data_IF_183012236409
#
_entry.id   IF_183012236409
#
_cell.length_a   1.000
_cell.length_b   1.000
_cell.length_c   1.000
_cell.angle_alpha   90.00
_cell.angle_beta   90.00
_cell.angle_gamma   90.00
#
_symmetry.space_group_name_H-M   'P 1'
#
loop_
_entity.id
_entity.type
_entity.pdbx_description
1 polymer ?
#
# COMPACT_ATOMS: atom_id res chain seq x y z
N UNK A 1 21.17 -4.01 -1.91
CA UNK A 1 21.54 -3.35 -0.64
C UNK A 1 22.90 -2.95 -1.47
N UNK A 2 23.06 -1.52 -1.54
CA UNK A 2 24.02 -1.08 -2.09
C UNK A 2 25.27 -0.96 -1.18
N UNK A 3 26.70 -0.81 -1.65
CA UNK A 3 27.92 -1.09 -0.88
C UNK A 3 28.21 -0.19 -0.24
N UNK A 4 27.37 -0.09 0.94
CA UNK A 4 27.59 0.80 2.01
C UNK A 4 27.93 0.13 3.19
N UNK A 5 29.40 0.68 3.96
CA UNK A 5 30.08 -0.76 4.86
C UNK A 5 29.05 -1.02 5.70
N UNK A 6 29.09 -2.59 6.11
CA UNK A 6 27.81 -3.45 6.79
C UNK A 6 27.44 -2.69 8.17
N UNK A 7 28.61 -1.64 9.15
CA UNK A 7 28.63 -1.30 10.27
C UNK A 7 27.47 -0.09 10.17
N UNK A 8 27.20 0.56 8.80
CA UNK A 8 26.85 1.61 9.35
C UNK A 8 25.30 1.88 9.32
N UNK A 9 24.52 1.22 8.64
CA UNK A 9 23.31 0.98 8.35
C UNK A 9 22.64 0.54 9.75
N UNK A 10 22.12 1.33 10.06
CA UNK A 10 20.67 0.95 11.83
C UNK A 10 19.96 1.08 11.40
N UNK A 11 18.68 1.66 10.20
CA UNK A 11 17.60 1.01 10.20
C UNK A 11 17.53 0.42 8.70
N UNK A 12 16.33 -0.38 8.51
CA UNK A 12 15.97 -1.06 7.08
C UNK A 12 14.15 -0.39 7.37
N UNK A 13 13.80 -0.13 5.91
CA UNK A 13 12.29 0.13 5.85
C UNK A 13 11.69 -0.94 4.79
N UNK A 14 10.97 -1.94 4.93
CA UNK A 14 10.40 -2.79 4.15
C UNK A 14 9.00 -2.56 3.95
N UNK A 15 8.69 -2.30 3.12
CA UNK A 15 7.05 -2.02 2.15
C UNK A 15 6.20 -3.28 1.99
N UNK A 16 5.37 -3.83 2.33
CA UNK A 16 4.31 -5.14 1.93
C UNK A 16 3.09 -4.86 2.64
N UNK A 17 2.07 -5.17 1.27
CA UNK A 17 2.81 -4.94 0.28
C UNK A 17 3.10 -3.73 -0.43
N UNK A 18 3.89 -3.23 -1.20
CA UNK A 18 4.64 -2.64 -1.29
C UNK A 18 4.16 -1.03 -2.57
N UNK A 19 4.25 -0.24 -2.28
CA UNK A 19 3.41 0.97 -3.26
C UNK A 19 4.84 1.78 -3.97
N UNK A 20 4.76 1.28 -5.37
CA UNK A 20 3.34 0.89 -6.29
C UNK A 20 3.07 -0.12 -6.78
N UNK A 21 4.47 -1.21 -6.61
CA UNK A 21 4.07 -2.42 -6.78
C UNK A 21 3.31 -3.18 -6.79
N UNK A 22 2.33 -3.28 -5.27
CA UNK A 22 1.45 -3.54 -4.75
C UNK A 22 1.80 -5.38 -4.24
N UNK A 23 3.57 -5.76 -4.56
CA UNK A 23 3.25 -7.28 -4.25
C UNK A 23 4.09 -6.80 -2.82
N UNK A 24 3.71 -8.27 -2.40
CA UNK A 24 4.42 -8.65 -0.80
C UNK A 24 5.62 -9.03 -1.07
N UNK A 25 7.23 -8.69 0.10
CA UNK A 25 8.03 -9.24 0.29
C UNK A 25 7.79 -10.63 1.18
N UNK A 26 8.93 -11.89 0.80
CA UNK A 26 8.46 -13.40 1.46
C UNK A 26 9.66 -13.40 2.39
N UNK A 27 11.07 -12.96 2.59
CA UNK A 27 11.43 -13.09 3.24
C UNK A 27 12.42 -12.08 4.54
N UNK A 28 11.02 -11.15 4.91
CA UNK A 28 10.95 -10.33 5.96
C UNK A 28 11.88 -11.14 7.32
N UNK A 29 11.66 -12.06 7.25
CA UNK A 29 12.13 -12.87 8.93
C UNK A 29 13.60 -12.96 8.54
N UNK A 30 14.02 -13.55 7.26
CA UNK A 30 15.52 -13.96 7.13
C UNK A 30 16.38 -12.09 7.23
N UNK A 31 15.59 -11.20 6.81
CA UNK A 31 16.02 -9.82 7.32
C UNK A 31 16.51 -9.99 9.08
N UNK A 32 15.14 -9.52 9.51
CA UNK A 32 15.14 -9.77 10.64
C UNK A 32 15.91 -10.26 11.54
N UNK A 33 16.61 -11.49 11.31
CA UNK A 33 17.22 -12.47 11.71
C UNK A 33 18.58 -11.73 11.51
N UNK A 34 19.07 -11.91 10.22
CA UNK A 34 20.53 -11.37 10.14
C UNK A 34 20.28 -10.16 9.81
N UNK A 35 19.80 -8.70 10.65
CA UNK A 35 20.24 -7.35 10.30
C UNK A 35 19.94 -6.92 11.96
N UNK A 36 21.32 -6.50 12.23
CA UNK A 36 21.94 -5.68 13.77
C UNK A 36 21.41 -4.69 14.06
N UNK A 37 20.12 -4.09 13.08
CA UNK A 37 19.73 -2.74 13.07
C UNK A 37 18.16 -2.54 13.28
N UNK A 38 17.50 -1.82 13.48
CA UNK A 38 15.63 -1.53 13.35
C UNK A 38 14.96 -2.22 11.92
N UNK A 39 14.70 -3.15 12.22
CA UNK A 39 13.54 -3.32 10.42
C UNK A 39 12.05 -2.78 11.08
N UNK A 40 11.49 -1.76 10.45
CA UNK A 40 10.42 -1.60 10.05
C UNK A 40 9.54 -1.99 9.44
N UNK A 41 8.65 -2.46 9.29
CA UNK A 41 8.06 -3.27 8.23
C UNK A 41 5.96 -2.27 8.14
N UNK A 42 6.58 -2.03 7.05
CA UNK A 42 5.33 -0.68 6.65
C UNK A 42 4.34 -1.71 6.08
N UNK A 43 3.38 -1.94 7.04
CA UNK A 43 2.23 -2.47 6.39
C UNK A 43 0.64 -1.59 5.81
N UNK A 44 0.85 -1.03 5.09
CA UNK A 44 0.21 0.41 5.35
C UNK A 44 -1.26 -0.36 4.39
N UNK A 45 -0.97 -1.30 3.69
CA UNK A 45 -1.72 -2.06 2.51
C UNK A 45 -2.38 -3.63 2.92
N UNK A 46 -2.08 -3.92 4.03
CA UNK A 46 -2.01 -5.12 4.77
C UNK A 46 -3.00 -5.77 4.87
N UNK A 47 -4.52 -5.05 5.05
CA UNK A 47 -5.88 -5.03 5.42
C UNK A 47 -6.67 -6.04 3.95
N UNK A 48 -5.84 -5.84 2.78
CA UNK A 48 -6.00 -6.10 1.54
C UNK A 48 -5.22 -7.13 0.83
N UNK A 49 -4.55 -7.93 1.73
CA UNK A 49 -4.11 -8.65 1.52
C UNK A 49 -4.70 -10.25 2.43
N UNK A 50 -4.08 -11.48 1.75
CA UNK A 50 -4.32 -12.91 2.70
C UNK A 50 -3.14 -13.13 3.91
N UNK A 51 -2.26 -12.64 3.47
CA UNK A 51 -0.95 -12.89 4.63
C UNK A 51 -1.43 -12.08 5.72
N UNK A 52 -0.54 -12.59 6.44
CA UNK A 52 -0.92 -12.30 8.18
C UNK A 52 0.39 -11.54 8.61
N UNK A 53 -0.17 -10.50 9.45
CA UNK A 53 0.42 -8.57 9.56
C UNK A 53 1.77 -9.66 10.84
N UNK A 54 3.21 -9.36 10.45
CA UNK A 54 4.05 -9.06 10.83
C UNK A 54 3.53 -8.87 12.76
N UNK A 55 3.03 -8.40 12.88
CA UNK A 55 2.75 -7.93 14.58
C UNK A 55 2.30 -9.36 15.18
N UNK A 56 2.04 -10.25 14.69
CA UNK A 56 2.41 -11.66 15.26
C UNK A 56 3.36 -12.01 15.46
N UNK A 57 4.42 -11.22 14.89
CA UNK A 57 5.74 -11.74 15.38
C UNK A 57 6.67 -10.97 15.98
N UNK A 58 6.10 -10.24 16.91
CA UNK A 58 6.70 -9.20 17.52
C UNK A 58 7.59 -9.64 18.74
N UNK A 59 7.33 -10.45 19.03
CA UNK A 59 7.87 -11.39 20.51
C UNK A 59 9.18 -12.20 20.16
N UNK A 60 8.93 -12.55 18.78
CA UNK A 60 9.97 -13.14 18.11
C UNK A 60 11.57 -12.46 18.07
N UNK A 61 11.09 -11.34 17.40
CA UNK A 61 12.05 -10.74 17.07
C UNK A 61 12.21 -9.12 17.67
N UNK A 62 12.98 -8.74 18.47
CA UNK A 62 12.95 -7.47 19.32
C UNK A 62 13.42 -6.34 18.99
N UNK A 63 13.76 -6.55 17.35
CA UNK A 63 14.27 -4.96 16.54
C UNK A 63 13.19 -4.85 15.59
N UNK A 64 11.81 -5.84 15.51
CA UNK A 64 10.82 -5.36 14.62
C UNK A 64 9.98 -4.19 15.12
N UNK A 65 9.63 -3.19 14.15
CA UNK A 65 8.80 -2.18 14.20
C UNK A 65 8.18 -2.53 12.84
N UNK A 66 6.28 -2.67 13.36
CA UNK A 66 5.54 -2.86 12.47
C UNK A 66 4.79 -1.41 12.55
N UNK A 67 4.46 -0.71 11.21
CA UNK A 67 3.66 0.03 11.30
C UNK A 67 2.37 -0.36 9.63
N UNK A 68 1.40 0.16 10.67
CA UNK A 68 -0.32 0.53 9.81
C UNK A 68 -0.65 1.79 10.10
N UNK A 69 -1.69 1.89 9.15
CA UNK A 69 -2.18 2.89 9.00
C UNK A 69 -4.26 3.35 8.88
N UNK A 70 -5.00 3.95 9.68
CA UNK A 70 -6.16 4.33 9.20
C UNK A 70 -6.42 4.50 7.87
N UNK A 71 -5.88 5.24 6.75
CA UNK A 71 -5.95 5.93 6.10
C UNK A 71 -5.96 4.94 4.50
N UNK A 72 -5.80 4.10 4.77
CA UNK A 72 -6.52 2.89 3.53
C UNK A 72 -7.76 2.20 3.91
N UNK A 73 -7.67 0.87 4.29
CA UNK A 73 -8.79 0.30 4.27
C UNK A 73 -9.61 0.48 5.38
N UNK A 74 -9.44 1.70 6.29
CA UNK A 74 -10.05 2.13 7.44
C UNK A 74 -10.85 3.42 6.81
N UNK A 75 -10.53 4.02 5.52
CA UNK A 75 -11.30 5.16 4.86
C UNK A 75 -10.49 6.39 5.63
N UNK A 76 -9.71 6.66 6.54
CA UNK A 76 -9.62 7.68 7.26
C UNK A 76 -8.57 8.75 6.91
N UNK A 77 -8.04 8.48 5.70
CA UNK A 77 -7.04 9.58 5.69
C UNK A 77 -6.83 11.05 5.47
N UNK A 78 -7.91 11.28 6.04
CA UNK A 78 -8.12 13.02 6.43
C UNK A 78 -7.79 13.02 8.20
N UNK A 79 -7.92 11.84 8.87
CA UNK A 79 -7.88 11.95 10.18
C UNK A 79 -5.48 11.73 10.25
N UNK A 80 -4.88 11.70 9.57
CA UNK A 80 -3.34 11.33 9.62
C UNK A 80 -3.40 10.81 10.86
N UNK A 81 -3.94 9.78 11.07
CA UNK A 81 -3.33 8.24 12.04
C UNK A 81 -2.58 7.69 11.58
N UNK A 82 -1.81 6.98 12.11
CA UNK A 82 -0.78 5.85 11.97
C UNK A 82 -0.57 5.04 12.95
N UNK A 83 -0.23 4.02 13.70
CA UNK A 83 0.25 3.16 14.43
C UNK A 83 1.30 2.70 14.32
N UNK A 84 2.21 2.18 15.25
CA UNK A 84 3.48 1.58 15.32
C UNK A 84 3.35 0.51 16.51
N UNK A 85 3.88 -0.63 16.29
CA UNK A 85 3.93 -1.95 17.16
C UNK A 85 5.15 -2.21 17.19
N UNK A 86 6.12 -2.51 18.45
CA UNK A 86 7.60 -2.50 18.45
C UNK A 86 6.99 -3.26 20.13
N UNK A 87 8.14 -3.74 20.69
CA UNK A 87 9.05 -3.80 21.45
C UNK A 87 8.99 -2.63 22.53
N UNK A 88 8.55 -3.09 23.67
CA UNK A 88 8.17 -1.93 25.14
C UNK A 88 9.65 -1.17 24.90
N UNK A 89 10.65 -1.27 24.86
CA UNK A 89 12.20 -0.53 24.74
C UNK A 89 12.05 0.18 23.58
N UNK A 90 11.25 0.02 22.37
CA UNK A 90 11.28 0.37 21.27
C UNK A 90 10.35 1.66 20.99
N UNK A 91 9.31 1.28 22.02
CA UNK A 91 8.05 2.44 21.93
C UNK A 91 8.57 3.46 23.13
N UNK A 92 9.00 2.97 24.24
CA UNK A 92 9.83 4.29 24.91
C UNK A 92 11.01 5.18 24.46
N UNK A 93 11.04 4.57 23.60
CA UNK A 93 12.52 5.77 23.00
C UNK A 93 11.65 6.28 22.03
N UNK A 94 10.42 6.06 21.25
CA UNK A 94 9.85 6.79 20.26
C UNK A 94 8.89 7.43 21.31
N UNK A 95 8.57 7.03 22.24
CA UNK A 95 8.13 7.82 23.38
C UNK A 95 8.59 9.32 23.77
N UNK A 96 9.83 8.91 23.96
CA UNK A 96 10.79 10.77 24.41
C UNK A 96 10.95 11.35 23.11
N UNK A 97 10.67 10.99 21.73
CA UNK A 97 11.15 11.82 20.51
C UNK A 97 9.60 12.15 20.25
N UNK A 98 8.91 11.61 20.53
CA UNK A 98 7.43 12.06 19.64
C UNK A 98 6.73 13.53 19.83
N UNK A 99 6.50 14.44 19.17
CA UNK A 99 5.89 15.96 19.38
C UNK A 99 4.39 15.28 20.77
N UNK A 100 4.35 16.28 21.70
CA UNK A 100 3.33 16.30 22.70
C UNK A 100 1.95 16.50 21.09
N UNK A 101 1.05 16.13 21.53
CA UNK A 101 0.22 16.76 20.55
C UNK A 101 -0.10 16.38 18.99
N UNK A 102 0.54 15.17 19.23
CA UNK A 102 0.89 14.37 17.58
C UNK A 102 -0.68 14.08 16.91
N UNK A 103 -1.42 14.15 17.38
CA UNK A 103 -3.03 13.62 17.18
C UNK A 103 -3.54 14.58 17.65
N UNK A 104 -4.72 14.72 17.31
CA UNK A 104 -5.89 15.48 17.89
C UNK A 104 -6.74 14.80 18.52
N UNK A 105 -7.93 14.98 19.46
CA UNK A 105 -8.62 14.35 20.37
C UNK A 105 -9.99 14.04 18.53
N UNK A 106 -9.99 14.78 18.39
CA UNK A 106 -11.23 14.68 16.97
C UNK A 106 -10.64 13.61 16.24
N UNK A 107 -9.45 13.82 16.10
CA UNK A 107 -8.57 12.21 14.94
C UNK A 107 -8.80 10.94 15.53
N UNK A 108 -8.43 10.90 16.98
CA UNK A 108 -8.69 10.00 17.93
C UNK A 108 -10.10 9.15 17.60
N UNK A 109 -10.79 9.92 18.35
CA UNK A 109 -12.39 9.79 18.24
C UNK A 109 -13.13 8.90 17.15
N UNK A 110 -12.52 9.94 15.83
CA UNK A 110 -12.49 9.05 14.41
C UNK A 110 -11.76 8.04 14.27
N UNK A 111 -11.10 7.50 14.88
CA UNK A 111 -10.29 6.27 14.54
C UNK A 111 -11.01 5.10 15.48
N UNK A 112 -10.95 5.62 17.23
CA UNK A 112 -12.13 4.50 17.98
C UNK A 112 -12.98 4.40 17.44
N UNK A 113 -14.35 5.52 17.09
CA UNK A 113 -15.36 5.21 16.51
C UNK A 113 -15.50 4.24 14.78
N UNK A 114 -14.09 4.02 14.35
CA UNK A 114 -13.92 3.40 13.27
C UNK A 114 -13.53 1.54 13.76
N UNK A 115 -13.22 1.96 14.98
CA UNK A 115 -12.59 0.22 15.14
C UNK A 115 -14.18 -0.34 16.00
N UNK A 116 -15.03 0.57 16.77
CA UNK A 116 -16.19 0.34 17.21
C UNK A 116 -17.09 -0.35 15.76
N UNK A 117 -16.95 0.19 14.63
CA UNK A 117 -17.66 0.17 14.02
C UNK A 117 -17.01 -1.42 12.74
N UNK A 118 -15.95 -1.65 12.88
CA UNK A 118 -15.15 -2.43 12.12
C UNK A 118 -15.83 -3.31 11.25
N UNK A 119 -17.03 -4.16 11.54
CA UNK A 119 -18.28 -4.49 10.52
C UNK A 119 -18.31 -3.99 9.24
N UNK A 120 -18.63 -2.75 9.24
CA UNK A 120 -18.36 -1.79 8.02
C UNK A 120 -17.23 -2.11 7.08
N UNK A 121 -15.90 -1.92 7.74
CA UNK A 121 -14.83 -2.09 7.10
C UNK A 121 -14.30 -3.34 6.54
N UNK A 122 -15.32 -4.13 7.36
CA UNK A 122 -15.02 -5.53 6.46
C UNK A 122 -15.36 -6.07 4.73
N UNK A 123 -17.23 -5.39 5.17
CA UNK A 123 -18.08 -5.63 4.42
C UNK A 123 -16.96 -4.54 2.93
N UNK A 124 -16.24 -2.95 3.26
CA UNK A 124 -16.22 -2.48 2.11
C UNK A 124 -14.53 -3.13 1.70
N UNK A 125 -13.79 -4.17 2.44
CA UNK A 125 -12.93 -4.34 2.17
C UNK A 125 -12.91 -5.69 1.23
N UNK A 126 -14.21 -6.54 1.71
CA UNK A 126 -14.72 -7.47 0.54
C UNK A 126 -15.32 -7.19 -0.65
N UNK A 127 -15.78 -5.67 -0.90
CA UNK A 127 -15.75 -5.50 -2.22
C UNK A 127 -15.19 -4.65 -3.01
N UNK A 128 -14.01 -3.84 -2.32
CA UNK A 128 -12.72 -3.67 -3.02
C UNK A 128 -12.05 -4.76 -3.35
N UNK A 129 -11.87 -6.23 -2.79
CA UNK A 129 -11.68 -7.28 -3.25
C UNK A 129 -11.91 -8.04 -4.79
N UNK A 130 -13.44 -7.64 -4.20
CA UNK A 130 -14.07 -8.05 -5.47
C UNK A 130 -13.64 -7.17 -6.82
N UNK A 131 -13.96 -5.84 -6.52
CA UNK A 131 -13.72 -4.89 -7.74
C UNK A 131 -12.27 -5.01 -8.08
N UNK A 132 -11.00 -5.38 -7.26
CA UNK A 132 -9.77 -5.77 -7.80
C UNK A 132 -9.72 -6.93 -8.41
N UNK A 133 -10.63 -7.87 -8.40
CA UNK A 133 -10.58 -9.15 -9.56
C UNK A 133 -11.13 -8.49 -10.68
N UNK A 134 -12.22 -7.96 -10.79
CA UNK A 134 -12.81 -7.58 -11.79
C UNK A 134 -11.61 -6.40 -12.49
N UNK A 135 -10.97 -6.02 -11.47
CA UNK A 135 -10.10 -4.80 -12.80
C UNK A 135 -9.09 -5.81 -13.21
N UNK A 136 -8.87 -6.90 -12.25
CA UNK A 136 -7.45 -7.82 -13.08
C UNK A 136 -7.98 -8.32 -14.39
N UNK A 137 -8.78 -8.96 -14.42
CA UNK A 137 -9.38 -9.80 -15.27
C UNK A 137 -9.29 -8.53 -16.54
N UNK A 138 -10.11 -7.84 -16.27
CA UNK A 138 -10.72 -6.59 -17.40
C UNK A 138 -9.29 -5.98 -18.07
N UNK A 139 -8.13 -5.27 -17.26
CA UNK A 139 -7.04 -5.04 -17.73
C UNK A 139 -6.25 -5.72 -18.53
N UNK A 140 -6.26 -7.16 -18.34
CA UNK A 140 -5.83 -8.02 -18.76
C UNK A 140 -5.87 -8.54 -19.95
N UNK A 141 -6.89 -8.15 -20.61
CA UNK A 141 -8.07 -7.97 -21.52
C UNK A 141 -7.66 -7.33 -22.75
N UNK A 142 -6.90 -6.25 -22.53
CA UNK A 142 -6.62 -5.04 -23.07
C UNK A 142 -5.44 -5.28 -23.78
N UNK A 143 -5.41 -4.45 -25.29
CA UNK A 143 -4.21 -5.06 -26.03
C UNK A 143 -3.09 -3.98 -25.54
N UNK A 144 -3.56 -2.52 -25.28
CA UNK A 144 -2.56 -1.27 -24.85
C UNK A 144 -2.43 -1.76 -23.52
N UNK A 145 -2.94 -2.66 -22.59
CA UNK A 145 -2.00 -2.87 -21.52
C UNK A 145 -0.86 -4.67 -21.54
N UNK A 146 0.17 -4.38 -21.85
CA UNK A 146 1.51 -5.29 -21.57
C UNK A 146 1.50 -5.92 -20.20
N UNK A 147 1.38 -5.25 -19.58
CA UNK A 147 1.05 -6.11 -17.94
C UNK A 147 0.69 -5.77 -16.96
N UNK A 148 -0.05 -6.92 -16.23
CA UNK A 148 -1.09 -6.46 -15.33
C UNK A 148 -0.10 -6.70 -13.89
N UNK A 149 0.52 -6.28 -13.19
CA UNK A 149 1.74 -6.66 -12.24
C UNK A 149 0.43 -7.58 -10.89
N UNK A 150 1.07 -8.62 -10.00
CA UNK A 150 0.41 -8.86 -9.47
C UNK A 150 0.29 -7.91 -7.78
N UNK A 151 -0.73 -8.20 -7.26
CA UNK A 151 -0.99 -7.24 -5.98
C UNK A 151 -1.67 -7.58 -4.79
N UNK A 152 -1.41 -7.28 -3.97
CA UNK A 152 -1.75 -7.83 -2.50
C UNK A 152 -2.59 -6.09 -1.66
N UNK A 153 -2.13 -5.38 -2.87
CA UNK A 153 -2.66 -4.21 -1.99
C UNK A 153 -4.04 -4.29 -2.91
N UNK A 154 -4.64 -2.50 -2.90
CA UNK A 154 -6.32 -2.08 -3.48
C UNK A 154 -5.90 -1.18 -4.60
N UNK A 155 -4.64 -1.96 -5.49
CA UNK A 155 -4.13 -1.12 -6.93
C UNK A 155 -3.46 -1.85 -7.62
N UNK A 156 -3.17 -1.63 -8.76
CA UNK A 156 -2.27 -2.00 -9.43
C UNK A 156 -1.46 -1.58 -10.16
N UNK A 157 -0.23 -2.08 -10.66
CA UNK A 157 0.76 -1.46 -11.50
C UNK A 157 0.47 -2.14 -12.72
N UNK A 158 0.58 -1.47 -13.56
CA UNK A 158 0.11 -1.93 -15.15
C UNK A 158 1.31 -1.65 -16.02
N UNK A 159 1.80 -1.97 -16.97
CA UNK A 159 2.58 -1.45 -18.01
C UNK A 159 1.30 -1.33 -18.87
N UNK A 160 1.87 -0.29 -20.17
CA UNK A 160 1.14 0.54 -20.98
C UNK A 160 1.61 0.26 -21.96
N UNK A 161 1.56 0.22 -23.62
CA UNK A 161 2.19 0.22 -24.64
C UNK A 161 3.31 1.60 -24.28
N UNK A 162 2.27 3.15 -24.58
CA UNK A 162 2.45 4.36 -24.49
C UNK A 162 1.86 5.06 -23.04
N UNK A 163 2.11 5.04 -21.47
CA UNK A 163 1.97 5.57 -20.18
C UNK A 163 2.01 6.34 -20.27
N UNK A 164 2.82 7.54 -20.70
CA UNK A 164 2.08 9.00 -20.91
C UNK A 164 1.26 9.34 -21.55
N UNK A 165 1.18 8.65 -22.81
CA UNK A 165 -0.15 9.29 -23.70
C UNK A 165 -1.11 8.50 -23.16
N UNK A 166 -1.82 7.52 -22.59
CA UNK A 166 -2.78 6.85 -21.81
C UNK A 166 -2.81 7.48 -20.65
N UNK A 167 -1.58 8.10 -19.88
CA UNK A 167 -2.34 8.92 -18.60
C UNK A 167 -2.89 10.25 -19.04
N UNK A 168 -2.38 11.05 -20.00
CA UNK A 168 -3.09 12.47 -20.67
C UNK A 168 -4.88 12.16 -20.97
N UNK A 169 -4.81 11.30 -21.96
CA UNK A 169 -5.78 10.63 -22.62
C UNK A 169 -6.85 9.99 -21.52
N UNK A 170 -6.26 9.32 -20.33
CA UNK A 170 -7.27 9.27 -19.07
C UNK A 170 -7.79 10.93 -18.67
N UNK A 171 -6.71 11.76 -18.28
CA UNK A 171 -6.63 12.66 -17.54
C UNK A 171 -8.14 13.52 -18.28
N UNK A 172 -7.39 13.98 -19.88
CA UNK A 172 -8.13 14.62 -20.59
C UNK A 172 -10.42 13.86 -20.53
N UNK A 173 -10.38 13.27 -20.10
CA UNK A 173 -11.81 12.30 -19.57
C UNK A 173 -12.10 12.38 -18.42
N UNK A 174 -11.40 13.04 -17.43
CA UNK A 174 -11.52 13.21 -16.26
C UNK A 174 -11.15 12.07 -15.06
N UNK A 175 -10.66 10.35 -16.05
CA UNK A 175 -10.13 9.59 -15.32
C UNK A 175 -8.72 10.09 -14.28
N UNK A 176 -8.63 9.93 -12.89
CA UNK A 176 -7.09 10.26 -12.99
C UNK A 176 -6.72 9.09 -12.37
N UNK A 177 -5.33 8.81 -12.67
CA UNK A 177 -4.47 7.40 -12.41
C UNK A 177 -3.32 8.08 -11.53
N UNK A 178 -2.12 7.17 -11.04
CA UNK A 178 -1.00 7.67 -10.82
C UNK A 178 -0.21 6.86 -12.05
N UNK A 179 0.81 7.95 -12.88
CA UNK A 179 1.97 8.32 -13.42
C UNK A 179 2.61 7.77 -12.16
N UNK A 180 3.64 6.25 -12.55
CA UNK A 180 4.41 5.43 -11.75
C UNK A 180 5.99 5.31 -12.18
N UNK A 181 5.79 5.40 -13.95
CA UNK A 181 6.77 5.28 -15.10
C UNK A 181 8.00 5.89 -14.35
N UNK A 182 8.42 7.10 -13.69
CA UNK A 182 9.39 7.83 -13.10
C UNK A 182 10.20 6.82 -11.69
N UNK A 183 9.21 5.90 -11.00
CA UNK A 183 9.76 5.27 -10.15
C UNK A 183 10.67 4.20 -10.28
N UNK A 184 12.02 3.46 -9.71
CA UNK A 184 12.82 2.58 -9.89
C UNK A 184 12.45 1.48 -10.79
N UNK A 185 12.13 1.24 -12.01
CA UNK A 185 11.82 -0.27 -12.10
C UNK A 185 10.57 -0.67 -13.41
N UNK A 186 9.91 1.03 -12.54
CA UNK A 186 8.47 1.25 -13.16
C UNK A 186 8.35 2.01 -14.55
N UNK A 187 9.44 1.72 -15.67
CA UNK A 187 9.05 2.29 -16.73
C UNK A 187 8.22 2.26 -16.93
N UNK A 188 7.52 3.01 -18.44
CA UNK A 188 6.44 2.32 -18.70
C UNK A 188 4.91 2.22 -18.02
N UNK A 189 4.64 2.27 -16.72
CA UNK A 189 3.89 1.99 -16.27
C UNK A 189 2.61 3.08 -15.50
N UNK A 190 1.46 2.76 -15.10
CA UNK A 190 0.72 3.56 -14.52
C UNK A 190 0.05 2.47 -13.27
N UNK A 191 -0.25 2.96 -12.01
CA UNK A 191 -0.86 2.78 -11.12
C UNK A 191 -2.25 2.91 -10.94
N UNK A 192 -3.07 1.74 -10.87
CA UNK A 192 -4.67 1.91 -11.04
C UNK A 192 -5.27 1.29 -9.50
N UNK A 193 -5.85 2.48 -8.86
CA UNK A 193 -6.31 2.12 -7.59
C UNK A 193 -8.10 1.33 -7.95
N UNK A 194 -8.20 0.22 -7.27
CA UNK A 194 -9.74 -0.27 -7.17
C UNK A 194 -10.14 0.95 -6.66
N UNK A 195 -11.78 1.18 -7.64
CA UNK A 195 -13.10 2.50 -7.32
C UNK A 195 -13.90 1.58 -7.19
N UNK A 196 -15.08 2.30 -6.95
CA UNK A 196 -16.06 1.83 -6.98
C UNK A 196 -16.44 1.53 -7.91
N UNK A 197 -17.76 0.24 -8.38
CA UNK A 197 -18.29 -0.18 -10.13
C UNK A 197 -18.14 0.43 -10.84
N UNK A 198 -18.79 1.93 -10.49
CA UNK A 198 -19.61 2.78 -11.65
C UNK A 198 -17.98 3.14 -12.32
N UNK A 199 -16.67 3.71 -11.17
CA UNK A 199 -15.54 3.97 -11.23
C UNK A 199 -14.37 3.15 -12.33
N UNK A 200 -14.95 2.05 -11.80
CA UNK A 200 -14.15 1.04 -12.55
C UNK A 200 -14.42 0.49 -13.85
N UNK A 201 -15.84 0.89 -14.17
CA UNK A 201 -16.81 0.71 -15.90
C UNK A 201 -16.38 1.76 -16.36
N UNK A 202 -16.26 3.13 -15.81
CA UNK A 202 -15.43 4.22 -16.49
C UNK A 202 -14.51 4.01 -17.22
N UNK A 203 -13.28 3.60 -16.35
CA UNK A 203 -12.23 3.47 -16.56
C UNK A 203 -11.68 2.00 -17.53
N UNK A 204 -12.37 0.96 -17.56
CA UNK A 204 -12.53 0.01 -18.79
C UNK A 204 -13.07 0.85 -19.45
N UNK A 205 -14.11 1.24 -20.15
CA UNK A 205 -14.81 1.70 -21.49
C UNK A 205 -13.88 2.56 -21.83
N UNK A 206 -13.03 4.04 -21.12
CA UNK A 206 -12.03 4.60 -21.54
C UNK A 206 -11.08 4.16 -22.25
N UNK A 207 -10.54 2.87 -21.35
CA UNK A 207 -9.30 2.06 -22.02
C UNK A 207 -9.28 1.30 -23.36
N UNK A 208 -10.78 1.11 -23.21
CA UNK A 208 -10.68 0.03 -24.60
C UNK A 208 -11.46 1.17 -25.71
N UNK A 209 -11.58 2.13 -25.59
CA UNK A 209 -11.46 3.25 -27.08
C UNK A 209 -10.39 3.86 -26.95
N UNK A 210 -9.11 3.44 -26.60
CA UNK A 210 -8.09 4.17 -26.81
C UNK A 210 -6.92 2.69 -27.67
N UNK A 211 -7.71 1.74 -27.66
CA UNK A 211 -7.45 0.76 -28.70
C UNK A 211 -7.40 0.37 -29.84
N UNK A 212 -7.52 1.90 -30.70
CA UNK A 212 -7.90 1.81 -32.10
C UNK A 212 -6.93 2.22 -32.94
#
# INVERSE_FOLDING_TARGET
ISQSEPNTLKLIFLCTPNNPTGNSIDNIEWVLANFNGIVVVDEAYIDFSERTSFIEKLALYPNLVVVQTFSKAWGLAAARIGVAYASETIIALMQKVKPPYNVSSLNQEAALKALDNEHVIVHQKAHILEQRTYLETSLSQLPIVKKVFPSDANFFLIRMDDSTQRYNELIDRGIVVRDSSKNLNCANTLRISGGTTDENNALIIALRSMDK
#
